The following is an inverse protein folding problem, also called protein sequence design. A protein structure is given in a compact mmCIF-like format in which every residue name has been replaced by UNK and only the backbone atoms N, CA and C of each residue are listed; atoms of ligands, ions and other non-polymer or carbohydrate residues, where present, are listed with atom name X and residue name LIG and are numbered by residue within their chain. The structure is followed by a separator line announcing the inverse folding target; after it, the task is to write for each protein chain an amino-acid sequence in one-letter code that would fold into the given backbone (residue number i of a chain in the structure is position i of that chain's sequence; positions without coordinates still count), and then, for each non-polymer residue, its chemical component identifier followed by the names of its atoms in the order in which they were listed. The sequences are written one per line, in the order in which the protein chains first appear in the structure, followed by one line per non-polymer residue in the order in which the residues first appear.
data_IF_030825009865
#
_entry.id   IF_030825009865
#
_cell.length_a   1.000
_cell.length_b   1.000
_cell.length_c   1.000
_cell.angle_alpha   90.00
_cell.angle_beta   90.00
_cell.angle_gamma   90.00
#
_symmetry.space_group_name_H-M   'P 1'
#
loop_
_entity.id
_entity.type
_entity.pdbx_description
1 polymer ?
#
# COMPACT_ATOMS: atom_id res chain seq x y z
N UNK A 1 -12.96 -30.40 -6.54
CA UNK A 1 -13.45 -29.50 -6.87
C UNK A 1 -12.75 -27.94 -7.62
N UNK A 2 -12.42 -27.31 -7.88
CA UNK A 2 -11.62 -26.04 -8.38
C UNK A 2 -12.29 -24.75 -7.47
N UNK A 3 -11.76 -24.46 -6.47
CA UNK A 3 -12.39 -23.75 -5.22
C UNK A 3 -11.69 -22.44 -6.14
N UNK A 4 -12.69 -21.52 -6.26
CA UNK A 4 -13.03 -20.13 -6.94
C UNK A 4 -12.35 -19.27 -6.07
N UNK A 5 -10.95 -19.45 -6.17
CA UNK A 5 -10.20 -18.02 -5.00
C UNK A 5 -10.48 -16.61 -5.72
N UNK A 6 -11.55 -16.17 -5.17
CA UNK A 6 -11.18 -14.53 -5.43
C UNK A 6 -9.62 -14.17 -5.46
N UNK A 7 -9.18 -14.05 -6.94
CA UNK A 7 -7.89 -13.75 -6.62
C UNK A 7 -7.80 -11.95 -5.98
N UNK A 8 -6.85 -12.04 -4.82
CA UNK A 8 -6.76 -10.76 -4.30
C UNK A 8 -6.14 -9.72 -5.17
N UNK A 9 -6.97 -8.82 -5.60
CA UNK A 9 -6.22 -7.23 -6.06
C UNK A 9 -4.97 -6.85 -5.70
N UNK A 10 -3.85 -7.27 -6.30
CA UNK A 10 -2.61 -6.46 -5.92
C UNK A 10 -2.10 -5.27 -7.13
N UNK A 11 -2.35 -4.38 -5.78
CA UNK A 11 -1.75 -3.09 -6.53
C UNK A 11 -0.51 -2.36 -6.16
N UNK A 12 0.51 -2.07 -7.26
CA UNK A 12 1.83 -1.87 -6.71
C UNK A 12 1.77 -0.01 -6.78
N UNK A 13 2.62 0.20 -6.24
CA UNK A 13 2.29 1.96 -5.77
C UNK A 13 4.08 2.66 -5.71
N UNK A 14 4.32 3.12 -6.47
CA UNK A 14 5.94 3.64 -6.52
C UNK A 14 6.05 5.18 -5.87
N UNK A 15 6.92 5.17 -4.74
CA UNK A 15 6.96 6.11 -3.66
C UNK A 15 8.46 6.57 -4.17
N UNK A 16 8.10 7.71 -4.19
CA UNK A 16 9.33 8.91 -4.08
C UNK A 16 10.04 9.52 -2.68
N UNK A 17 11.00 9.64 -2.20
CA UNK A 17 11.38 9.93 -0.94
C UNK A 17 11.52 9.21 0.48
N UNK A 18 11.40 7.95 0.22
CA UNK A 18 11.77 7.29 1.37
C UNK A 18 13.01 7.46 2.36
N UNK A 19 12.95 8.21 3.26
CA UNK A 19 14.27 8.97 3.86
C UNK A 19 13.80 8.50 5.52
N UNK A 20 12.85 8.30 5.90
CA UNK A 20 12.47 7.88 7.39
C UNK A 20 11.98 6.22 7.93
N UNK A 21 12.68 5.67 8.01
CA UNK A 21 12.06 4.36 8.34
C UNK A 21 10.63 3.78 10.04
N UNK A 22 10.91 4.82 10.73
CA UNK A 22 10.19 4.75 11.38
C UNK A 22 8.81 5.19 10.76
N UNK A 23 8.17 5.38 9.72
CA UNK A 23 6.81 5.68 9.25
C UNK A 23 5.87 4.85 8.73
N UNK A 24 6.67 4.00 8.00
CA UNK A 24 6.38 2.65 7.53
C UNK A 24 5.37 1.83 8.04
N UNK A 25 5.91 1.46 9.44
CA UNK A 25 4.97 0.44 10.22
C UNK A 25 3.67 0.94 10.63
N UNK A 26 3.54 1.87 10.98
CA UNK A 26 2.51 3.17 11.52
C UNK A 26 1.37 3.11 9.81
N UNK A 27 2.00 3.63 8.68
CA UNK A 27 1.33 3.56 7.44
C UNK A 27 1.03 2.18 6.95
N UNK A 28 1.76 1.34 6.82
CA UNK A 28 1.07 -0.20 6.83
C UNK A 28 -0.26 -0.50 7.56
N UNK A 29 0.29 -0.18 8.73
CA UNK A 29 -0.99 -0.76 9.75
C UNK A 29 -2.46 0.36 9.41
N UNK A 30 -2.26 1.68 9.15
CA UNK A 30 -3.74 2.29 8.77
C UNK A 30 -3.84 1.64 7.50
N UNK A 31 -3.23 1.86 6.60
CA UNK A 31 -3.31 1.15 5.27
C UNK A 31 -4.67 -0.25 5.35
N UNK A 32 -3.74 -1.15 6.30
CA UNK A 32 -4.11 -2.35 6.69
C UNK A 32 -5.40 -2.37 6.90
N UNK A 33 -5.76 -1.39 8.17
CA UNK A 33 -6.97 -1.25 8.70
C UNK A 33 -8.43 -0.54 7.63
N UNK A 34 -7.90 -0.61 6.58
CA UNK A 34 -8.91 0.10 5.55
C UNK A 34 -9.65 -1.00 4.95
N UNK A 35 -10.79 -1.05 4.58
CA UNK A 35 -12.12 -1.91 4.28
C UNK A 35 -11.70 -2.49 3.16
N UNK A 36 -11.42 -3.94 3.10
CA UNK A 36 -10.80 -4.59 1.57
C UNK A 36 -9.72 -4.66 1.32
N UNK A 37 -8.46 -4.35 2.36
CA UNK A 37 -7.16 -4.81 2.74
C UNK A 37 -6.75 -5.73 2.95
N UNK A 38 -6.22 -6.88 2.68
CA UNK A 38 -5.60 -7.94 2.71
C UNK A 38 -4.00 -7.90 3.47
N UNK A 39 -3.18 -6.81 3.20
CA UNK A 39 -1.91 -6.72 3.15
C UNK A 39 -1.44 -5.77 2.92
N UNK A 40 0.18 -4.92 3.17
CA UNK A 40 0.55 -4.02 2.71
C UNK A 40 2.21 -4.29 2.86
N UNK A 41 2.71 -4.55 1.98
CA UNK A 41 4.10 -4.68 1.58
C UNK A 41 4.96 -3.58 0.83
N UNK A 42 5.95 -3.07 2.09
CA UNK A 42 6.42 -1.76 1.88
C UNK A 42 7.80 -2.29 1.75
N UNK A 43 8.40 -1.96 0.40
CA UNK A 43 9.89 -1.84 -0.48
C UNK A 43 10.42 -0.61 -0.24
N UNK A 44 11.12 -0.59 0.85
CA UNK A 44 12.15 0.77 0.99
C UNK A 44 13.24 0.60 -0.15
N UNK A 45 13.98 -1.04 -0.08
CA UNK A 45 15.15 -0.82 -1.10
C UNK A 45 15.11 -0.24 -2.08
N UNK A 46 13.60 -0.62 -3.05
CA UNK A 46 12.85 -0.18 -4.48
C UNK A 46 12.08 0.81 -4.53
N UNK A 47 11.69 1.66 -3.47
CA UNK A 47 10.65 2.82 -4.03
C UNK A 47 9.39 2.56 -3.95
N UNK A 48 8.64 1.11 -3.66
CA UNK A 48 7.52 0.51 -3.89
C UNK A 48 6.97 0.31 -2.65
N UNK A 49 6.00 0.70 -2.94
CA UNK A 49 4.50 -0.08 -1.94
C UNK A 49 3.67 -0.85 -2.90
N UNK A 50 3.33 -2.19 -2.04
CA UNK A 50 2.70 -3.05 -2.86
C UNK A 50 1.37 -3.67 -2.03
N UNK A 51 -0.05 -2.85 -2.35
CA UNK A 51 -1.18 -3.31 -1.72
C UNK A 51 -2.11 -4.31 -2.03
N UNK A 52 -2.55 -5.14 -1.59
CA UNK A 52 -3.13 -6.26 -1.66
C UNK A 52 -4.75 -6.03 -0.65
N UNK A 53 -5.37 -6.68 -1.81
CA UNK A 53 -6.58 -5.94 -1.42
C UNK A 53 -8.07 -6.91 -2.03
N UNK A 54 -9.40 -7.34 -1.14
CA UNK A 54 -10.46 -7.85 -2.17
C UNK A 54 -11.23 -6.84 -3.02
N UNK A 55 -10.92 -5.84 -2.58
CA UNK A 55 -11.85 -4.68 -3.46
C UNK A 55 -10.65 -3.56 -3.56
N UNK A 56 -11.42 -2.76 -5.03
CA UNK A 56 -10.37 -1.50 -5.16
C UNK A 56 -10.10 -0.69 -3.86
N UNK A 57 -8.29 -0.64 -3.62
CA UNK A 57 -8.30 0.47 -2.39
C UNK A 57 -8.28 1.88 -2.56
N UNK A 58 -8.47 2.31 -1.46
CA UNK A 58 -8.00 3.54 -1.75
C UNK A 58 -7.15 4.42 -2.16
N UNK A 59 -6.96 4.99 -3.18
CA UNK A 59 -5.57 5.55 -3.28
C UNK A 59 -5.56 6.91 -3.08
N UNK A 60 -6.15 7.35 -2.76
CA UNK A 60 -6.38 8.88 -2.47
C UNK A 60 -5.89 8.92 -0.93
N UNK A 61 -6.89 7.57 -0.23
CA UNK A 61 -6.34 7.62 1.46
C UNK A 61 -4.69 7.14 1.57
N UNK A 62 -4.40 5.94 0.59
CA UNK A 62 -3.18 5.22 0.18
C UNK A 62 -2.14 6.81 0.40
N UNK A 63 -2.42 7.45 -0.31
CA UNK A 63 -1.58 9.00 -0.84
C UNK A 63 -1.29 10.05 0.15
N UNK A 64 -2.64 9.91 0.70
CA UNK A 64 -3.32 11.42 1.94
C UNK A 64 -2.13 10.41 2.95
N UNK A 65 -1.90 9.62 3.44
CA UNK A 65 -0.86 8.96 4.64
C UNK A 65 0.38 8.64 4.27
N UNK A 66 0.50 8.49 3.05
CA UNK A 66 1.75 8.38 2.31
C UNK A 66 2.66 10.05 2.51
N UNK A 67 2.03 10.67 2.22
CA UNK A 67 1.94 12.29 2.13
C UNK A 67 2.48 12.98 3.74
N UNK A 68 1.19 12.27 4.53
CA UNK A 68 1.47 12.84 6.06
C UNK A 68 3.17 12.13 6.62
N UNK A 69 3.12 10.74 5.96
CA UNK A 69 4.31 10.10 6.27
C UNK A 69 6.08 10.79 6.03
N UNK A 70 5.73 12.22 5.10
CA UNK A 70 6.94 12.52 4.13
C UNK A 70 7.58 11.34 2.92
N UNK A 71 6.43 11.19 2.83
CA UNK A 71 6.61 10.11 1.46
C UNK A 71 5.62 10.70 -0.21
N UNK A 72 6.08 10.89 -1.13
CA UNK A 72 5.53 10.82 -1.83
C UNK A 72 5.15 9.70 -3.03
N UNK A 73 3.92 9.72 -3.09
CA UNK A 73 3.14 8.63 -3.50
C UNK A 73 3.01 9.04 -5.22
N UNK A 74 4.09 8.38 -6.03
CA UNK A 74 4.09 8.67 -7.39
C UNK A 74 3.42 8.38 -8.91
N UNK A 75 2.43 7.08 -8.38
CA UNK A 75 1.53 6.83 -8.67
C UNK A 75 1.65 4.84 -8.95
N UNK A 76 0.36 4.44 -9.21
CA UNK A 76 0.62 3.09 -9.39
C UNK A 76 1.24 2.59 -10.55
N UNK A 77 1.75 1.66 -10.42
CA UNK A 77 3.03 0.70 -11.33
C UNK A 77 2.44 -0.79 -11.34
#
# INVERSE_FOLDING_TARGET
MPSNVTAPVTTSYAVAGMSCGHCSATLTRVIGELDGILGVDVRLDTGRVTVTAEAEPDDAAIAEVVDEAGYELTGRV
#
